data_IF_033867316453
#
_entry.id   IF_033867316453
#
_cell.length_a   1.000
_cell.length_b   1.000
_cell.length_c   1.000
_cell.angle_alpha   90.00
_cell.angle_beta   90.00
_cell.angle_gamma   90.00
#
_symmetry.space_group_name_H-M   'P 1'
#
loop_
_entity.id
_entity.type
_entity.pdbx_description
1 polymer ?
#
# COMPACT_ATOMS: atom_id res chain seq x y z
N UNK A 1 13.95 25.01 -11.65
CA UNK A 1 14.84 25.46 -11.16
C UNK A 1 14.25 26.01 -10.14
N UNK A 2 15.39 26.18 -8.62
CA UNK A 2 15.10 25.86 -7.72
C UNK A 2 14.54 27.21 -6.72
N UNK A 3 14.60 26.70 -5.45
CA UNK A 3 14.46 27.51 -4.13
C UNK A 3 15.06 26.47 -2.78
N UNK A 4 15.83 26.92 -2.54
CA UNK A 4 17.16 26.63 -1.45
C UNK A 4 16.31 27.30 -0.20
N UNK A 5 16.31 26.30 0.84
CA UNK A 5 16.32 26.91 2.05
C UNK A 5 17.31 26.90 2.64
N UNK A 6 18.24 27.88 3.48
CA UNK A 6 19.22 27.81 3.86
C UNK A 6 18.79 28.43 4.79
N UNK A 7 18.85 27.65 6.34
CA UNK A 7 18.31 28.58 7.37
C UNK A 7 19.55 29.65 7.76
N UNK A 8 19.03 30.85 8.18
CA UNK A 8 19.93 31.99 8.52
C UNK A 8 19.01 32.25 9.78
N UNK A 9 19.82 32.04 10.72
CA UNK A 9 19.86 32.79 11.96
C UNK A 9 19.02 32.65 12.86
N UNK A 10 18.95 32.05 14.12
CA UNK A 10 17.97 31.83 15.48
C UNK A 10 18.15 32.69 16.35
N UNK A 11 17.54 34.35 16.22
CA UNK A 11 17.16 35.55 17.11
C UNK A 11 15.93 36.06 16.90
N UNK A 12 14.87 35.37 16.76
CA UNK A 12 13.80 35.83 17.77
C UNK A 12 12.76 35.02 17.42
N UNK A 13 12.70 34.30 18.07
CA UNK A 13 11.27 33.26 19.00
C UNK A 13 10.41 34.58 20.29
N UNK A 14 9.93 35.20 19.43
CA UNK A 14 8.45 35.98 20.18
C UNK A 14 7.52 36.54 18.89
N UNK A 15 6.55 35.44 19.14
CA UNK A 15 5.19 35.85 18.40
C UNK A 15 5.64 35.10 17.11
N UNK A 16 6.18 34.29 16.77
CA UNK A 16 5.25 33.14 15.52
C UNK A 16 4.57 32.03 16.03
N UNK A 17 3.32 32.37 16.39
CA UNK A 17 2.29 31.32 16.53
C UNK A 17 2.21 30.82 15.05
N UNK A 18 3.06 29.55 14.60
CA UNK A 18 3.03 28.90 13.38
C UNK A 18 1.63 28.33 13.58
N UNK A 19 0.37 28.29 12.77
CA UNK A 19 -0.65 27.96 12.68
C UNK A 19 -0.28 27.29 11.28
N UNK A 20 0.31 26.24 11.23
CA UNK A 20 0.65 25.16 10.30
C UNK A 20 -0.45 24.22 10.26
N UNK A 21 -1.53 24.61 9.57
CA UNK A 21 -2.90 23.91 8.63
C UNK A 21 -2.42 22.66 8.07
N UNK A 22 -2.12 21.66 8.77
CA UNK A 22 -1.88 20.42 8.23
C UNK A 22 -2.77 20.53 6.58
N UNK A 23 -2.01 19.88 5.41
CA UNK A 23 -3.47 19.87 4.25
C UNK A 23 -2.57 18.28 4.38
N UNK A 24 -3.25 17.32 4.24
CA UNK A 24 -2.83 16.17 3.55
C UNK A 24 -2.86 16.21 1.93
N UNK A 25 -1.41 16.30 1.91
CA UNK A 25 -0.75 16.67 -0.01
C UNK A 25 -1.13 15.34 0.04
N UNK A 26 -2.10 14.76 -0.98
CA UNK A 26 -1.67 13.18 -1.56
C UNK A 26 -0.62 13.54 -2.47
N UNK A 27 0.50 13.44 -2.32
CA UNK A 27 1.68 13.42 -3.30
C UNK A 27 1.53 12.24 -4.41
N UNK A 28 0.85 12.38 -5.01
CA UNK A 28 1.07 11.36 -6.38
C UNK A 28 2.67 11.26 -6.82
N UNK A 29 3.45 10.91 -5.96
CA UNK A 29 4.50 10.75 -6.71
C UNK A 29 4.26 9.46 -7.57
N UNK A 30 4.41 9.71 -8.68
CA UNK A 30 4.58 8.66 -9.63
C UNK A 30 5.81 7.71 -9.81
N UNK A 31 6.67 7.70 -8.83
CA UNK A 31 8.23 7.57 -8.65
C UNK A 31 7.79 6.82 -6.80
N UNK A 32 6.43 6.86 -6.34
CA UNK A 32 6.28 5.95 -5.39
C UNK A 32 6.31 4.59 -5.50
N UNK A 33 7.12 3.76 -4.90
CA UNK A 33 6.69 2.33 -4.51
C UNK A 33 5.09 1.89 -4.15
N UNK A 34 4.63 1.21 -5.43
CA UNK A 34 3.13 0.92 -5.02
C UNK A 34 3.23 -0.66 -5.13
N UNK A 35 2.50 -1.48 -3.95
CA UNK A 35 2.31 -2.70 -3.52
C UNK A 35 0.72 -2.94 -3.85
N UNK A 36 0.07 -4.04 -4.55
CA UNK A 36 -1.54 -4.73 -4.63
C UNK A 36 -1.44 -6.29 -4.64
N UNK A 37 -2.55 -6.82 -4.31
CA UNK A 37 -3.08 -8.09 -3.92
C UNK A 37 -4.34 -7.58 -4.89
N UNK A 38 -4.24 -8.19 -6.19
CA UNK A 38 -5.37 -8.42 -6.62
C UNK A 38 -6.50 -9.41 -6.85
N UNK A 39 -7.13 -9.34 -6.07
CA UNK A 39 -8.10 -10.90 -6.41
C UNK A 39 -8.63 -11.24 -7.61
N UNK A 40 -8.51 -12.84 -7.92
CA UNK A 40 -8.63 -13.43 -9.67
C UNK A 40 -9.58 -14.16 -9.32
N UNK A 41 -10.23 -14.64 -8.07
CA UNK A 41 -11.20 -15.39 -7.98
C UNK A 41 -11.32 -16.51 -6.82
N UNK A 42 -12.06 -17.02 -6.66
CA UNK A 42 -12.10 -18.85 -5.58
C UNK A 42 -13.18 -19.75 -6.57
N UNK A 43 -12.50 -20.86 -6.20
CA UNK A 43 -12.78 -22.06 -6.85
C UNK A 43 -12.75 -23.15 -6.04
N UNK A 44 -13.86 -23.94 -5.66
CA UNK A 44 -14.18 -24.55 -4.03
C UNK A 44 -13.99 -23.56 -2.89
N UNK A 45 -12.33 -24.19 -2.24
CA UNK A 45 -11.95 -23.71 -1.00
C UNK A 45 -11.26 -22.72 -1.08
N UNK A 46 -10.31 -22.76 -2.62
CA UNK A 46 -9.22 -22.36 -2.91
C UNK A 46 -9.35 -20.60 -3.47
N UNK A 47 -8.68 -19.77 -2.69
CA UNK A 47 -8.98 -18.71 -2.97
C UNK A 47 -7.77 -17.72 -3.98
N UNK A 48 -7.65 -17.02 -4.65
CA UNK A 48 -6.59 -16.56 -5.40
C UNK A 48 -6.01 -15.44 -5.45
N UNK A 49 -5.36 -14.86 -5.59
CA UNK A 49 -4.49 -13.61 -6.05
C UNK A 49 -3.64 -13.37 -6.69
N UNK A 50 -3.06 -12.37 -7.28
CA UNK A 50 -2.20 -12.00 -8.46
C UNK A 50 -1.45 -10.91 -7.62
N UNK A 51 -0.31 -10.96 -6.64
CA UNK A 51 0.28 -9.51 -6.39
C UNK A 51 1.40 -8.73 -7.21
N UNK A 52 0.83 -7.28 -7.07
CA UNK A 52 1.59 -6.88 -8.12
C UNK A 52 2.73 -5.65 -7.21
N UNK A 53 3.73 -5.57 -7.77
CA UNK A 53 4.43 -4.00 -7.31
C UNK A 53 5.02 -3.52 -8.51
N UNK A 54 4.96 -2.22 -8.40
CA UNK A 54 5.05 -0.65 -9.26
C UNK A 54 6.17 0.21 -8.34
N UNK A 55 7.03 0.43 -9.20
CA UNK A 55 7.82 1.20 -8.91
C UNK A 55 8.38 2.44 -10.65
N UNK A 56 7.68 3.26 -10.60
CA UNK A 56 7.48 4.56 -11.38
C UNK A 56 8.37 4.12 -12.88
N UNK A 57 8.89 4.95 -13.41
CA UNK A 57 8.64 4.90 -14.79
C UNK A 57 9.92 4.22 -15.06
N UNK A 58 10.27 3.10 -14.84
CA UNK A 58 10.99 1.48 -15.16
C UNK A 58 9.85 1.00 -16.40
N UNK A 59 10.05 1.02 -17.64
CA UNK A 59 9.38 0.00 -18.62
C UNK A 59 10.05 -1.63 -18.04
N UNK A 60 10.66 -1.36 -16.84
CA UNK A 60 10.33 -3.35 -16.45
C UNK A 60 9.07 -3.90 -16.40
N UNK A 61 8.70 -5.08 -16.66
CA UNK A 61 7.70 -6.03 -16.11
C UNK A 61 6.99 -5.96 -14.57
N UNK A 62 6.12 -5.38 -14.11
CA UNK A 62 5.60 -5.57 -12.86
C UNK A 62 5.55 -6.47 -12.66
N UNK A 63 6.83 -7.56 -11.80
CA UNK A 63 6.87 -8.47 -10.98
C UNK A 63 5.33 -8.49 -10.57
N UNK A 64 5.01 -9.93 -11.05
CA UNK A 64 3.50 -10.47 -10.57
C UNK A 64 3.82 -12.04 -10.25
N UNK A 65 3.46 -12.10 -9.18
CA UNK A 65 3.17 -13.57 -8.36
C UNK A 65 1.72 -13.85 -7.92
N UNK A 66 1.27 -15.09 -8.96
CA UNK A 66 0.03 -15.57 -8.50
C UNK A 66 0.27 -15.98 -6.90
N UNK A 67 -1.00 -16.16 -6.24
CA UNK A 67 -0.56 -16.93 -4.52
C UNK A 67 -2.32 -17.71 -4.42
N UNK A 68 -2.29 -18.68 -3.99
CA UNK A 68 -3.23 -19.46 -3.93
C UNK A 68 -3.16 -19.73 -2.39
N UNK A 69 -4.80 -20.02 -1.81
CA UNK A 69 -4.57 -20.19 -0.30
C UNK A 69 -6.07 -21.30 0.04
N UNK A 70 -5.96 -21.99 0.81
CA UNK A 70 -7.10 -22.54 0.75
C UNK A 70 -7.52 -22.10 2.24
N UNK A 71 -9.35 -21.74 2.17
CA UNK A 71 -9.91 -21.34 3.08
C UNK A 71 -10.11 -22.05 3.62
N UNK A 72 -10.00 -23.68 4.24
CA UNK A 72 -10.37 -24.27 5.01
C UNK A 72 -9.48 -24.77 6.25
N UNK A 73 -8.02 -23.94 5.82
CA UNK A 73 -7.46 -24.44 6.74
C UNK A 73 -7.16 -23.03 7.48
N UNK A 74 -7.77 -21.94 7.06
CA UNK A 74 -7.74 -20.21 7.34
C UNK A 74 -8.43 -19.54 7.11
N UNK A 75 -9.60 -18.35 7.07
CA UNK A 75 -9.66 -17.42 6.46
C UNK A 75 -8.84 -15.70 6.59
N UNK A 76 -7.42 -16.26 7.41
CA UNK A 76 -6.70 -15.29 7.42
C UNK A 76 -5.94 -15.61 6.31
N UNK A 77 -5.47 -14.37 4.97
CA UNK A 77 -4.50 -14.12 4.32
C UNK A 77 -3.34 -13.26 4.76
N UNK A 78 -1.69 -14.06 4.61
CA UNK A 78 -1.08 -13.06 4.58
C UNK A 78 -0.17 -12.93 3.37
N UNK A 79 0.54 -12.07 2.65
CA UNK A 79 1.48 -11.94 1.92
C UNK A 79 2.10 -10.83 1.71
N UNK A 80 3.44 -10.55 1.63
CA UNK A 80 4.33 -9.38 1.93
C UNK A 80 3.71 -8.19 2.79
N UNK A 81 3.49 -8.95 3.75
CA UNK A 81 3.06 -8.26 5.04
C UNK A 81 2.09 -7.65 5.16
N UNK A 82 1.36 -7.97 3.89
CA UNK A 82 -0.66 -7.58 4.18
C UNK A 82 -0.90 -8.64 4.82
N UNK A 83 -1.82 -8.54 5.82
CA UNK A 83 -2.51 -9.68 6.08
C UNK A 83 -4.24 -9.40 6.11
N UNK A 84 -5.36 -9.93 5.60
CA UNK A 84 -6.62 -9.76 5.50
C UNK A 84 -7.41 -11.08 5.98
N UNK A 85 -8.43 -10.99 6.97
CA UNK A 85 -9.32 -11.65 6.86
C UNK A 85 -10.63 -11.92 6.10
N UNK A 86 -10.81 -13.07 5.42
CA UNK A 86 -12.28 -13.08 3.98
C UNK A 86 -13.02 -13.41 4.91
N UNK A 87 -13.90 -12.21 4.97
CA UNK A 87 -15.08 -12.38 5.34
C UNK A 87 -16.01 -12.89 4.33
N UNK A 88 -16.16 -12.87 3.15
CA UNK A 88 -16.92 -14.00 2.17
C UNK A 88 -16.56 -13.66 0.77
N UNK A 89 -16.02 -14.55 -0.12
CA UNK A 89 -15.49 -14.96 -1.20
C UNK A 89 -16.13 -15.89 -2.28
N UNK A 90 -16.39 -15.34 -3.39
CA UNK A 90 -16.65 -16.36 -4.35
C UNK A 90 -15.77 -15.97 -6.00
N UNK A 91 -16.57 -16.64 -7.22
CA UNK A 91 -15.49 -16.14 -8.26
C UNK A 91 -15.70 -14.66 -8.84
N UNK A 92 -16.17 -13.43 -8.25
CA UNK A 92 -16.76 -12.65 -8.58
C UNK A 92 -16.23 -11.74 -7.68
N UNK A 93 -16.39 -11.58 -6.20
CA UNK A 93 -15.80 -10.76 -5.26
C UNK A 93 -15.56 -11.45 -3.95
N UNK A 94 -15.14 -10.59 -3.26
CA UNK A 94 -13.87 -10.93 -1.81
C UNK A 94 -14.60 -9.73 -1.17
N UNK A 95 -15.69 -9.89 -0.12
CA UNK A 95 -15.43 -9.11 0.99
C UNK A 95 -14.70 -9.23 2.46
N UNK A 96 -13.76 -8.37 2.79
CA UNK A 96 -12.61 -8.51 3.44
C UNK A 96 -12.44 -7.43 4.29
N UNK A 97 -11.76 -7.89 5.73
CA UNK A 97 -11.37 -6.94 6.82
C UNK A 97 -9.57 -6.71 6.72
N UNK A 98 -9.05 -5.61 6.45
CA UNK A 98 -7.87 -5.58 6.61
C UNK A 98 -7.32 -5.49 8.14
N UNK A 99 -6.39 -6.11 8.48
CA UNK A 99 -5.88 -6.50 9.49
C UNK A 99 -4.40 -6.22 9.67
N UNK A 100 -3.50 -6.02 8.59
CA UNK A 100 -2.38 -5.47 8.58
C UNK A 100 -2.09 -4.79 7.06
N UNK A 101 -1.51 -3.85 6.43
CA UNK A 101 -0.84 -3.29 5.33
C UNK A 101 0.25 -4.25 4.75
N UNK A 102 0.56 -3.52 3.62
CA UNK A 102 1.73 -4.20 2.97
C UNK A 102 3.49 -3.63 4.38
N UNK A 103 4.46 -4.76 3.90
CA UNK A 103 5.59 -4.23 4.49
C UNK A 103 5.66 -2.92 3.87
N UNK A 104 6.35 -1.92 4.30
CA UNK A 104 7.29 -0.65 3.83
C UNK A 104 9.02 -1.39 3.96
N UNK A 105 9.02 -1.12 2.88
CA UNK A 105 10.37 -1.22 2.46
C UNK A 105 11.13 0.28 2.70
N UNK A 106 11.65 0.56 3.65
CA UNK A 106 12.47 1.71 3.78
C UNK A 106 13.56 1.89 3.25
#
# INVERSE_FOLDING_TARGET
MGLLLEATDCSSLNNVKAQGKIYDKTIYDSSAFQQTLIYTGKVDNRIRFTYREFSGNTARMPFSTEVEYDLNESNIISYQGATIEVIKANNRSVTYKVMSNFRNYD
#
